data_IF_861591586995
#
_entry.id   IF_861591586995
#
_cell.length_a   1.000
_cell.length_b   1.000
_cell.length_c   1.000
_cell.angle_alpha   90.00
_cell.angle_beta   90.00
_cell.angle_gamma   90.00
#
_symmetry.space_group_name_H-M   'P 1'
#
loop_
_entity.id
_entity.type
_entity.pdbx_description
1 polymer ?
#
# COMPACT_ATOMS: atom_id res chain seq x y z
N UNK A 1 10.00 -13.21 4.86
CA UNK A 1 8.86 -12.52 3.92
C UNK A 1 9.23 -11.24 3.84
N UNK A 2 9.37 -10.63 2.37
CA UNK A 2 9.50 -9.09 2.27
C UNK A 2 8.06 -8.55 1.57
N UNK A 3 7.99 -7.79 1.95
CA UNK A 3 6.32 -7.25 1.92
C UNK A 3 6.11 -5.94 1.40
N UNK A 4 5.59 -5.52 0.52
CA UNK A 4 5.17 -3.81 -0.06
C UNK A 4 4.21 -3.42 0.66
N UNK A 5 3.79 -2.38 1.77
CA UNK A 5 2.81 -1.73 2.33
C UNK A 5 2.97 -0.46 1.58
N UNK A 6 2.26 -0.44 0.73
CA UNK A 6 1.73 1.04 -0.44
C UNK A 6 1.14 2.25 0.38
N UNK A 7 1.91 3.55 0.37
CA UNK A 7 1.23 4.40 0.87
C UNK A 7 0.61 5.08 -0.08
N UNK A 8 -0.89 5.29 0.21
CA UNK A 8 -1.26 6.57 -0.88
C UNK A 8 -1.67 8.24 0.27
N UNK A 9 -1.62 9.24 -0.58
CA UNK A 9 -1.97 10.43 -0.12
C UNK A 9 -3.37 9.95 0.86
N UNK A 10 -3.47 10.48 2.11
CA UNK A 10 -4.86 10.22 2.53
C UNK A 10 -4.90 8.83 3.46
N UNK A 11 -4.20 7.76 3.32
CA UNK A 11 -4.25 6.29 3.79
C UNK A 11 -3.87 6.87 4.88
N UNK A 12 -4.30 6.33 5.99
CA UNK A 12 -4.18 6.45 7.90
C UNK A 12 -3.87 5.27 8.53
N UNK A 13 -3.92 3.92 7.75
CA UNK A 13 -3.44 2.59 8.84
C UNK A 13 -2.21 1.99 8.04
N UNK A 14 -1.80 2.74 7.15
CA UNK A 14 0.05 2.33 6.53
C UNK A 14 0.57 1.27 7.36
N UNK A 15 0.80 2.64 8.74
CA UNK A 15 1.88 1.92 9.68
C UNK A 15 1.08 0.86 10.24
N UNK A 16 -0.17 0.96 10.42
CA UNK A 16 -0.97 -0.58 11.44
C UNK A 16 -0.49 -1.42 10.43
N UNK A 17 -0.47 -1.68 9.28
CA UNK A 17 -0.42 -2.74 8.47
C UNK A 17 1.72 -3.03 8.39
N UNK A 18 1.93 -2.18 8.70
CA UNK A 18 3.43 -2.00 8.73
C UNK A 18 3.82 -2.81 9.93
N UNK A 19 3.00 -2.32 11.30
CA UNK A 19 3.52 -2.83 12.42
C UNK A 19 2.82 -4.58 12.37
N UNK A 20 2.07 -4.30 11.71
CA UNK A 20 1.21 -6.34 11.81
C UNK A 20 2.07 -7.04 11.36
N UNK A 21 2.89 -6.36 10.24
CA UNK A 21 3.63 -7.12 9.30
C UNK A 21 4.94 -7.71 10.07
N UNK A 22 5.63 -6.81 11.14
CA UNK A 22 6.54 -7.17 11.24
C UNK A 22 6.50 -8.20 13.35
N UNK A 23 5.63 -7.49 13.41
CA UNK A 23 5.15 -8.52 14.55
C UNK A 23 4.97 -10.46 14.05
N UNK A 24 4.24 -9.96 13.11
CA UNK A 24 4.27 -12.02 12.32
C UNK A 24 5.70 -12.13 11.87
N UNK A 25 6.49 -11.39 11.71
CA UNK A 25 7.90 -11.85 11.37
C UNK A 25 8.43 -11.71 10.21
N UNK A 26 7.44 -10.60 9.23
CA UNK A 26 7.82 -10.67 7.90
C UNK A 26 8.71 -8.96 7.79
N UNK A 27 9.49 -9.15 6.38
CA UNK A 27 10.31 -7.54 6.44
C UNK A 27 9.18 -6.81 5.42
N UNK A 28 8.38 -5.63 6.36
CA UNK A 28 7.60 -4.77 5.96
C UNK A 28 8.70 -3.61 5.28
N UNK A 29 8.48 -3.16 3.93
CA UNK A 29 8.71 -1.53 3.44
C UNK A 29 7.77 -0.70 2.94
N UNK A 30 7.69 0.49 3.36
CA UNK A 30 6.79 1.55 2.70
C UNK A 30 7.26 1.49 1.12
N UNK A 31 6.24 1.66 0.61
CA UNK A 31 6.66 1.55 -1.25
C UNK A 31 5.36 3.36 -1.29
N UNK A 32 5.85 4.11 -1.84
CA UNK A 32 5.26 5.18 -1.98
C UNK A 32 4.32 5.04 -3.90
N UNK A 33 2.84 5.47 -3.61
CA UNK A 33 1.92 5.09 -4.55
C UNK A 33 2.01 5.49 -5.82
N UNK A 34 3.25 6.16 -6.17
CA UNK A 34 3.60 6.41 -7.43
C UNK A 34 4.66 5.97 -7.73
N UNK A 35 5.82 4.38 -7.29
CA UNK A 35 6.32 3.67 -7.73
C UNK A 35 6.30 2.73 -8.62
N UNK A 36 7.04 2.34 -9.14
CA UNK A 36 6.56 0.94 -9.79
C UNK A 36 7.76 -0.25 -9.49
N UNK A 37 7.58 -1.48 -10.23
CA UNK A 37 8.09 -2.35 -9.68
C UNK A 37 8.08 -2.91 -8.30
N UNK A 38 7.09 -4.06 -8.12
CA UNK A 38 6.60 -4.75 -6.73
C UNK A 38 7.66 -5.50 -6.91
N UNK A 39 8.12 -6.08 -7.52
CA UNK A 39 9.44 -7.26 -7.61
C UNK A 39 10.27 -7.75 -6.45
N UNK A 40 10.30 -8.72 -6.10
CA UNK A 40 11.28 -9.16 -5.17
C UNK A 40 10.52 -8.88 -3.76
N UNK A 41 9.17 -8.51 -3.67
CA UNK A 41 8.14 -8.59 -2.54
C UNK A 41 7.28 -9.95 -3.00
N UNK A 42 7.21 -10.78 -1.72
CA UNK A 42 6.46 -12.01 -1.83
C UNK A 42 5.38 -11.44 -1.22
N UNK A 43 4.67 -10.72 -0.78
CA UNK A 43 3.30 -9.80 -0.85
C UNK A 43 3.18 -8.63 -0.87
N UNK A 44 1.64 -7.84 -1.27
CA UNK A 44 1.76 -6.39 -1.14
C UNK A 44 0.10 -6.05 -0.30
N UNK A 45 0.41 -5.24 0.44
CA UNK A 45 -0.68 -5.06 1.07
C UNK A 45 -0.91 -3.58 0.98
N UNK A 46 -2.24 -3.56 0.67
CA UNK A 46 -2.91 -1.68 0.73
C UNK A 46 -3.61 -1.65 2.00
N UNK A 47 -3.30 -0.83 2.57
CA UNK A 47 -4.03 -0.09 3.97
C UNK A 47 -5.27 0.45 3.78
N UNK A 48 -5.86 0.41 4.71
CA UNK A 48 -7.47 0.57 4.56
C UNK A 48 -6.73 2.64 5.07
N UNK A 49 -8.41 2.89 5.50
CA UNK A 49 -8.61 4.46 5.56
C UNK A 49 -9.40 5.31 4.73
N UNK A 50 -8.47 6.50 4.12
CA UNK A 50 -9.51 7.29 3.02
C UNK A 50 -8.63 7.71 2.64
N UNK A 51 -8.23 7.26 1.37
CA UNK A 51 -7.09 7.01 0.35
C UNK A 51 -7.85 8.62 -0.42
N UNK A 52 -7.05 9.66 -0.76
CA UNK A 52 -7.96 10.73 -1.40
C UNK A 52 -8.93 11.34 -0.70
N UNK A 53 -9.29 11.14 0.45
CA UNK A 53 -10.56 11.74 1.59
C UNK A 53 -11.60 10.83 0.72
N UNK A 54 -11.40 9.81 0.37
CA UNK A 54 -12.81 9.34 -0.55
C UNK A 54 -13.43 9.95 -1.49
N UNK A 55 -12.75 11.34 -2.09
CA UNK A 55 -13.35 12.77 -2.73
C UNK A 55 -14.33 11.97 -3.67
N UNK A 56 -14.38 11.10 -4.94
CA UNK A 56 -15.30 10.60 -5.75
C UNK A 56 -15.86 9.37 -5.03
N UNK A 57 -15.43 8.05 -4.69
CA UNK A 57 -15.55 7.14 -3.82
C UNK A 57 -14.62 6.57 -2.93
N UNK A 58 -14.61 5.83 -2.49
CA UNK A 58 -13.08 4.96 -1.67
C UNK A 58 -12.95 4.11 -2.85
N UNK A 59 -11.18 4.12 -2.45
CA UNK A 59 -10.07 4.06 -3.20
C UNK A 59 -10.20 4.28 -5.36
N UNK A 60 -11.21 5.21 -5.23
CA UNK A 60 -11.42 5.51 -7.48
C UNK A 60 -10.42 6.26 -7.41
N UNK A 61 -9.76 7.16 -6.81
CA UNK A 61 -8.49 8.35 -7.17
C UNK A 61 -7.09 7.10 -6.91
N UNK A 62 -7.06 6.74 -5.86
CA UNK A 62 -6.12 5.29 -5.21
C UNK A 62 -5.74 4.50 -6.25
N UNK A 63 -6.79 4.11 -7.16
CA UNK A 63 -6.79 2.54 -8.34
C UNK A 63 -5.72 3.43 -9.04
N UNK A 64 -5.75 4.70 -9.45
CA UNK A 64 -4.78 5.44 -10.80
C UNK A 64 -3.32 5.59 -10.96
N UNK A 65 -3.21 5.53 -9.21
CA UNK A 65 -1.36 5.29 -8.94
C UNK A 65 -1.02 4.19 -9.68
N UNK A 66 0.32 4.73 -10.57
CA UNK A 66 1.10 4.20 -10.59
C UNK A 66 1.29 2.74 -10.28
N UNK A 67 1.49 2.48 -9.36
CA UNK A 67 2.02 1.21 -8.40
C UNK A 67 0.96 0.05 -8.06
N UNK A 68 -0.44 0.48 -8.94
CA UNK A 68 -1.47 -0.13 -8.43
C UNK A 68 -1.39 -0.90 -10.49
N UNK A 69 -0.69 -0.92 -11.41
CA UNK A 69 -0.10 -1.42 -12.35
C UNK A 69 0.49 -2.95 -12.53
N UNK A 70 0.87 -3.15 -10.98
CA UNK A 70 2.03 -4.20 -10.68
C UNK A 70 1.06 -4.75 -9.36
N UNK A 71 -0.16 -4.51 -9.31
CA UNK A 71 -0.74 -4.98 -8.17
C UNK A 71 -2.05 -6.00 -9.14
N UNK A 72 -2.44 -5.60 -9.58
CA UNK A 72 -3.24 -6.78 -10.73
C UNK A 72 -3.05 -7.40 -11.65
#
# INVERSE_FOLDING_TARGET
MRVAVVTFPGSNCDYDLYKAAQQVGAEATFVWHRERGLDGYDAVLLPGGFSYGDYLRAGAIARMSPVMEDVI
#
